data_IF_331965116773
#
_entry.id   IF_331965116773
#
_cell.length_a   1.000
_cell.length_b   1.000
_cell.length_c   1.000
_cell.angle_alpha   90.00
_cell.angle_beta   90.00
_cell.angle_gamma   90.00
#
_symmetry.space_group_name_H-M   'P 1'
#
loop_
_entity.id
_entity.type
_entity.pdbx_description
1 polymer ?
#
# COMPACT_ATOMS: atom_id res chain seq x y z
N UNK A 1 21.00 20.86 -40.58
CA UNK A 1 21.66 19.58 -39.70
C UNK A 1 20.60 19.35 -38.49
N UNK A 2 19.82 17.85 -38.96
CA UNK A 2 18.89 17.97 -37.86
C UNK A 2 19.42 17.51 -36.17
N UNK A 3 18.87 17.99 -35.53
CA UNK A 3 18.77 17.55 -34.10
C UNK A 3 17.79 16.51 -34.30
N UNK A 4 18.43 15.10 -33.67
CA UNK A 4 17.97 13.97 -32.88
C UNK A 4 16.83 14.03 -31.77
N UNK A 5 15.24 14.35 -31.77
CA UNK A 5 14.50 13.84 -30.66
C UNK A 5 14.89 13.17 -29.95
N UNK A 6 15.24 12.59 -29.12
CA UNK A 6 15.03 11.13 -28.40
C UNK A 6 13.70 11.08 -27.72
N UNK A 7 12.60 11.01 -28.39
CA UNK A 7 11.70 10.46 -27.58
C UNK A 7 11.19 9.16 -26.76
N UNK A 8 12.38 9.19 -25.58
CA UNK A 8 12.07 8.52 -24.74
C UNK A 8 10.52 8.27 -24.35
N UNK A 9 10.36 7.74 -25.35
CA UNK A 9 8.36 6.71 -24.82
C UNK A 9 8.54 5.85 -23.73
N UNK A 10 7.88 6.51 -22.65
CA UNK A 10 7.49 5.12 -21.07
C UNK A 10 6.95 4.39 -21.58
N UNK A 11 8.05 3.04 -22.06
CA UNK A 11 6.59 2.17 -22.21
C UNK A 11 6.68 1.87 -20.51
N UNK A 12 5.93 2.40 -20.07
CA UNK A 12 4.54 1.58 -19.20
C UNK A 12 3.67 1.37 -20.34
N UNK A 13 3.44 -0.12 -20.39
CA UNK A 13 1.83 -0.57 -21.18
C UNK A 13 0.79 -0.38 -20.49
N UNK A 14 0.40 0.97 -19.89
CA UNK A 14 -0.52 1.48 -19.53
C UNK A 14 -1.43 1.24 -20.89
N UNK A 15 -2.14 0.45 -21.00
CA UNK A 15 -3.35 0.18 -22.05
C UNK A 15 -4.14 0.64 -20.98
N UNK A 16 -4.49 1.82 -20.59
CA UNK A 16 -5.60 2.35 -19.97
C UNK A 16 -6.65 2.22 -21.22
N UNK A 17 -7.16 0.71 -21.55
CA UNK A 17 -7.90 0.41 -21.84
C UNK A 17 -9.07 0.97 -20.72
N UNK A 18 -10.44 1.39 -21.22
CA UNK A 18 -11.05 1.38 -19.75
C UNK A 18 -12.12 0.05 -20.17
N UNK A 19 -11.79 -1.07 -19.09
CA UNK A 19 -12.11 -2.02 -19.29
C UNK A 19 -13.60 -1.68 -18.59
N UNK A 20 -14.54 -1.90 -19.89
CA UNK A 20 -15.91 -1.98 -19.35
C UNK A 20 -15.90 -3.19 -18.74
N UNK A 21 -16.73 -3.04 -17.32
CA UNK A 21 -16.82 -4.28 -16.45
C UNK A 21 -17.37 -5.54 -17.41
N UNK A 22 -16.83 -6.80 -17.32
CA UNK A 22 -16.94 -8.11 -18.28
C UNK A 22 -17.71 -8.42 -17.51
N UNK A 23 -18.84 -8.85 -18.00
CA UNK A 23 -19.42 -10.36 -17.37
C UNK A 23 -18.38 -11.25 -16.67
N UNK A 24 -19.47 -11.90 -15.45
CA UNK A 24 -19.07 -13.22 -15.26
C UNK A 24 -20.08 -14.39 -15.21
N UNK A 25 -19.52 -15.31 -15.62
CA UNK A 25 -20.53 -16.56 -15.63
C UNK A 25 -20.23 -17.49 -14.96
N UNK A 26 -21.29 -18.27 -14.32
CA UNK A 26 -20.98 -19.69 -13.62
C UNK A 26 -20.73 -20.69 -14.38
N UNK A 27 -19.69 -21.16 -15.08
CA UNK A 27 -20.10 -22.31 -15.95
C UNK A 27 -20.09 -23.89 -15.72
N UNK A 28 -19.48 -24.25 -14.48
CA UNK A 28 -20.14 -25.55 -13.36
C UNK A 28 -19.68 -24.92 -11.40
N UNK A 29 -20.85 -26.25 -11.62
CA UNK A 29 -21.38 -26.10 -9.70
C UNK A 29 -21.49 -27.60 -9.19
N UNK A 30 -19.96 -27.70 -8.29
CA UNK A 30 -20.54 -28.56 -7.57
C UNK A 30 -20.93 -28.50 -5.93
N UNK A 31 -21.49 -29.48 -5.86
CA UNK A 31 -22.19 -29.57 -4.03
C UNK A 31 -22.00 -30.57 -3.41
N UNK A 32 -21.51 -30.20 -2.30
CA UNK A 32 -21.13 -31.16 -1.37
C UNK A 32 -21.62 -30.99 0.27
N UNK A 33 -22.89 -31.83 0.29
CA UNK A 33 -23.77 -30.98 1.86
C UNK A 33 -24.32 -29.86 1.77
N UNK A 34 -24.06 -28.49 2.28
CA UNK A 34 -24.22 -27.32 2.35
C UNK A 34 -23.00 -26.12 1.71
N UNK A 35 -21.86 -26.70 1.35
CA UNK A 35 -20.82 -26.20 0.40
C UNK A 35 -21.30 -26.08 -0.85
N UNK A 36 -20.88 -25.22 -1.61
CA UNK A 36 -20.97 -25.15 -3.47
C UNK A 36 -19.97 -24.93 -3.58
N UNK A 37 -19.13 -25.01 -5.01
CA UNK A 37 -18.15 -25.15 -5.47
C UNK A 37 -18.89 -24.02 -7.08
N UNK A 38 -18.27 -22.54 -7.06
CA UNK A 38 -18.70 -22.33 -8.46
C UNK A 38 -17.46 -22.62 -9.15
N UNK A 39 -17.21 -22.49 -10.52
CA UNK A 39 -16.67 -22.67 -11.70
C UNK A 39 -16.85 -21.32 -12.67
N UNK A 40 -16.18 -19.94 -12.22
CA UNK A 40 -16.19 -18.90 -13.14
C UNK A 40 -15.54 -18.89 -14.45
N UNK A 41 -16.55 -18.69 -15.55
CA UNK A 41 -15.80 -18.48 -16.74
C UNK A 41 -14.76 -19.40 -17.31
N UNK A 42 -14.98 -20.68 -16.11
CA UNK A 42 -14.34 -21.84 -16.53
C UNK A 42 -13.04 -21.77 -16.00
N UNK A 43 -12.36 -21.02 -15.38
CA UNK A 43 -11.34 -20.54 -14.83
C UNK A 43 -10.68 -20.41 -13.78
N UNK A 44 -12.15 -19.86 -12.79
CA UNK A 44 -11.59 -19.86 -11.35
C UNK A 44 -12.75 -20.34 -10.61
N UNK A 45 -12.09 -21.29 -9.88
CA UNK A 45 -12.94 -21.53 -9.13
C UNK A 45 -13.25 -21.43 -7.91
N UNK A 46 -13.93 -20.93 -7.06
CA UNK A 46 -14.49 -20.65 -5.61
C UNK A 46 -15.22 -21.87 -5.03
N UNK A 47 -14.55 -22.37 -3.71
CA UNK A 47 -14.95 -23.59 -2.90
C UNK A 47 -15.27 -22.78 -1.94
N UNK A 48 -16.11 -23.93 -1.06
CA UNK A 48 -16.62 -23.01 0.08
C UNK A 48 -17.84 -22.44 0.71
N UNK A 49 -18.51 -22.08 -0.84
CA UNK A 49 -19.41 -21.35 -0.60
C UNK A 49 -20.95 -21.72 0.21
N UNK A 50 -21.04 -20.85 0.86
CA UNK A 50 -22.29 -21.61 1.44
C UNK A 50 -23.50 -20.30 1.62
N UNK A 51 -25.18 -20.51 1.50
CA UNK A 51 -26.45 -19.67 1.35
C UNK A 51 -26.98 -20.20 2.73
N UNK A 52 -26.84 -19.10 3.52
CA UNK A 52 -27.51 -19.04 4.80
C UNK A 52 -28.56 -17.64 4.79
N UNK A 53 -29.67 -17.70 5.26
CA UNK A 53 -30.92 -16.85 5.22
C UNK A 53 -31.18 -16.32 3.92
N UNK A 54 -30.70 -17.11 2.92
CA UNK A 54 -30.86 -16.70 1.45
C UNK A 54 -29.49 -15.80 1.23
N UNK A 55 -28.61 -15.79 1.94
CA UNK A 55 -27.48 -15.14 1.18
C UNK A 55 -26.34 -15.99 0.91
N UNK A 56 -25.11 -15.71 0.05
CA UNK A 56 -23.85 -15.96 0.14
C UNK A 56 -23.37 -15.87 0.86
N UNK A 57 -22.42 -16.50 1.56
CA UNK A 57 -21.33 -16.30 2.47
C UNK A 57 -20.17 -17.24 1.72
N UNK A 58 -19.62 -15.79 1.38
CA UNK A 58 -18.24 -16.51 1.00
C UNK A 58 -17.23 -16.88 1.54
N UNK A 59 -16.07 -17.30 1.22
CA UNK A 59 -14.88 -17.70 1.41
C UNK A 59 -14.07 -16.78 2.39
N UNK A 60 -13.46 -17.06 3.75
CA UNK A 60 -13.41 -16.00 4.45
C UNK A 60 -12.01 -16.54 5.13
N UNK A 61 -10.43 -16.08 5.51
CA UNK A 61 -9.66 -15.96 6.56
C UNK A 61 -10.11 -16.00 8.02
N UNK A 62 -10.14 -16.50 8.80
CA UNK A 62 -10.35 -16.19 10.23
C UNK A 62 -9.55 -16.66 10.97
N UNK A 63 -8.79 -15.49 11.42
CA UNK A 63 -7.36 -15.04 12.24
C UNK A 63 -7.80 -15.44 13.36
N UNK A 64 -6.95 -15.78 14.44
CA UNK A 64 -7.15 -16.28 15.65
C UNK A 64 -7.85 -15.03 16.84
N UNK A 65 -8.29 -14.34 16.00
CA UNK A 65 -9.15 -13.17 16.76
C UNK A 65 -10.42 -13.68 16.67
N UNK A 66 -10.76 -14.04 15.65
CA UNK A 66 -12.05 -15.00 15.30
C UNK A 66 -13.04 -13.57 14.54
N UNK A 67 -12.49 -12.48 13.98
CA UNK A 67 -12.92 -11.63 12.99
C UNK A 67 -12.72 -12.17 11.34
N UNK A 68 -13.84 -12.67 10.89
CA UNK A 68 -13.83 -13.39 9.29
C UNK A 68 -13.36 -11.66 8.61
N UNK A 69 -12.64 -12.54 7.95
CA UNK A 69 -12.14 -11.78 6.80
C UNK A 69 -12.54 -12.16 5.26
N UNK A 70 -12.85 -11.66 4.40
CA UNK A 70 -13.53 -12.19 3.11
C UNK A 70 -12.20 -12.11 2.56
N UNK A 71 -11.93 -13.59 1.72
CA UNK A 71 -10.95 -13.19 0.75
C UNK A 71 -11.57 -13.32 -0.89
N UNK A 72 -12.61 -12.78 -1.17
CA UNK A 72 -13.31 -12.94 -2.47
C UNK A 72 -14.02 -12.16 -1.97
N UNK A 73 -14.31 -11.14 -3.25
CA UNK A 73 -15.35 -10.29 -3.36
C UNK A 73 -15.81 -9.29 -4.61
N UNK A 74 -17.12 -9.21 -4.72
CA UNK A 74 -18.29 -9.09 -5.57
C UNK A 74 -18.24 -7.54 -5.77
N UNK A 75 -17.51 -7.07 -6.92
CA UNK A 75 -18.20 -5.61 -7.05
C UNK A 75 -19.02 -4.55 -7.62
N UNK A 76 -19.81 -5.72 -7.77
CA UNK A 76 -21.27 -5.44 -8.48
C UNK A 76 -22.34 -6.25 -7.98
N UNK A 77 -23.15 -5.97 -8.01
CA UNK A 77 -24.34 -6.44 -7.47
C UNK A 77 -25.36 -7.32 -8.90
N UNK A 78 -24.82 -7.51 -9.74
CA UNK A 78 -24.86 -8.24 -10.96
C UNK A 78 -24.05 -9.35 -11.23
N UNK A 79 -22.69 -9.36 -10.63
CA UNK A 79 -21.74 -10.29 -10.53
C UNK A 79 -22.28 -11.24 -9.26
N UNK A 80 -22.48 -11.00 -8.64
CA UNK A 80 -22.96 -11.05 -7.10
C UNK A 80 -24.38 -12.25 -7.16
N UNK A 81 -25.58 -11.58 -8.05
CA UNK A 81 -26.96 -12.26 -8.31
C UNK A 81 -26.56 -13.20 -9.49
N UNK A 82 -25.63 -12.82 -10.10
CA UNK A 82 -25.10 -14.24 -11.08
C UNK A 82 -24.57 -15.77 -10.35
N UNK A 83 -23.90 -15.50 -9.57
CA UNK A 83 -23.19 -16.89 -8.58
C UNK A 83 -24.51 -17.13 -7.76
N UNK A 84 -25.39 -16.45 -6.82
CA UNK A 84 -26.63 -16.46 -6.18
C UNK A 84 -27.45 -17.49 -6.96
N UNK A 85 -28.17 -16.69 -8.23
CA UNK A 85 -28.86 -17.29 -8.70
C UNK A 85 -28.18 -18.93 -9.26
N UNK A 86 -27.20 -19.18 -9.99
CA UNK A 86 -26.31 -20.22 -9.75
C UNK A 86 -26.28 -21.30 -8.43
N UNK A 87 -26.05 -20.90 -7.19
CA UNK A 87 -25.78 -21.33 -6.25
C UNK A 87 -27.23 -22.18 -5.61
N UNK A 88 -28.09 -21.06 -5.80
CA UNK A 88 -29.68 -20.73 -5.28
C UNK A 88 -30.42 -22.29 -6.31
N UNK A 89 -30.17 -22.47 -7.72
CA UNK A 89 -31.09 -23.26 -8.43
C UNK A 89 -29.81 -24.40 -8.93
N UNK A 90 -28.70 -24.18 -8.44
CA UNK A 90 -27.53 -25.39 -8.45
C UNK A 90 -27.93 -25.54 -9.99
N UNK A 91 -27.69 -24.41 -11.17
CA UNK A 91 -27.60 -24.39 -12.23
C UNK A 91 -26.64 -23.69 -12.86
N UNK A 92 -25.35 -23.79 -13.76
CA UNK A 92 -25.22 -22.42 -14.17
C UNK A 92 -25.34 -21.84 -15.54
N UNK A 93 -24.74 -20.45 -15.34
CA UNK A 93 -25.18 -19.67 -16.15
C UNK A 93 -25.24 -19.78 -17.28
N UNK A 94 -26.20 -19.24 -18.03
CA UNK A 94 -27.47 -19.17 -19.49
C UNK A 94 -26.32 -19.14 -21.01
N UNK A 95 -25.61 -18.05 -20.48
CA UNK A 95 -24.13 -17.76 -21.27
C UNK A 95 -22.88 -17.49 -20.71
N UNK A 96 -22.05 -18.96 -21.05
CA UNK A 96 -20.73 -19.22 -20.40
C UNK A 96 -20.14 -17.90 -20.98
N UNK A 97 -19.05 -16.78 -20.36
CA UNK A 97 -18.02 -16.54 -20.94
C UNK A 97 -16.88 -16.66 -20.98
N UNK A 98 -15.96 -17.02 -21.37
CA UNK A 98 -14.86 -17.55 -21.79
C UNK A 98 -13.35 -16.88 -21.40
N UNK A 99 -13.61 -15.72 -21.54
CA UNK A 99 -13.03 -14.53 -21.76
C UNK A 99 -12.62 -14.33 -20.02
N UNK A 100 -11.82 -13.95 -19.83
CA UNK A 100 -10.80 -13.61 -18.64
C UNK A 100 -9.90 -12.43 -18.92
N UNK A 101 -9.99 -11.33 -18.02
CA UNK A 101 -8.67 -10.38 -17.93
C UNK A 101 -8.73 -10.12 -16.17
N UNK A 102 -7.86 -9.45 -16.29
CA UNK A 102 -7.52 -9.56 -14.35
C UNK A 102 -6.42 -8.21 -14.77
N UNK A 103 -6.50 -7.85 -13.34
CA UNK A 103 -5.69 -6.72 -13.12
C UNK A 103 -5.36 -7.02 -11.50
N UNK A 104 -3.72 -6.71 -11.13
CA UNK A 104 -3.33 -6.38 -9.48
C UNK A 104 -3.64 -5.12 -9.57
N UNK A 105 -5.06 -5.00 -8.62
CA UNK A 105 -5.42 -3.85 -7.70
C UNK A 105 -5.09 -3.36 -6.51
N UNK A 106 -4.14 -4.36 -5.85
CA UNK A 106 -3.54 -3.95 -4.58
C UNK A 106 -2.14 -4.94 -4.57
N UNK A 107 -1.38 -3.84 -4.03
CA UNK A 107 0.41 -5.34 -3.96
C UNK A 107 0.95 -4.29 -2.46
N UNK A 108 0.91 -4.66 -1.54
CA UNK A 108 1.34 -3.90 -0.24
C UNK A 108 2.80 -5.01 0.04
N UNK A 109 3.47 -4.48 0.14
CA UNK A 109 4.91 -5.09 0.75
C UNK A 109 4.29 -5.52 2.18
N UNK A 110 5.12 -6.92 2.83
CA UNK A 110 5.03 -6.94 3.71
C UNK A 110 6.42 -7.44 4.72
N UNK A 111 6.75 -6.10 5.40
CA UNK A 111 8.43 -6.21 6.05
C UNK A 111 8.18 -6.81 7.47
N UNK A 112 8.51 -8.01 7.83
CA UNK A 112 8.29 -9.00 8.97
C UNK A 112 9.56 -9.80 9.17
N UNK A 113 10.51 -9.65 9.49
CA UNK A 113 11.79 -10.66 9.77
C UNK A 113 11.49 -12.00 9.93
N UNK A 114 12.15 -13.06 9.08
CA UNK A 114 12.16 -14.28 9.19
C UNK A 114 10.66 -14.71 8.75
N UNK A 115 9.89 -14.05 8.40
CA UNK A 115 8.39 -14.05 7.70
C UNK A 115 8.72 -14.44 5.78
N UNK A 116 7.68 -15.65 6.01
CA UNK A 116 7.83 -16.29 4.46
C UNK A 116 6.91 -15.15 3.85
N UNK A 117 5.83 -14.61 4.25
CA UNK A 117 4.73 -13.55 3.67
C UNK A 117 6.03 -12.15 3.32
N UNK A 118 5.21 -11.93 1.96
CA UNK A 118 6.33 -10.68 1.58
C UNK A 118 5.61 -9.42 1.13
N UNK A 119 4.58 -9.77 0.75
CA UNK A 119 3.09 -8.93 0.63
C UNK A 119 1.63 -9.59 0.27
N UNK A 120 0.90 -8.38 0.58
CA UNK A 120 -0.31 -8.90 0.45
C UNK A 120 -0.23 -7.93 -0.93
N UNK A 121 -1.49 -8.92 -1.49
CA UNK A 121 -1.82 -8.94 -2.60
C UNK A 121 -3.47 -8.52 -3.03
N UNK A 122 -3.74 -8.30 -4.07
CA UNK A 122 -5.68 -8.46 -4.54
C UNK A 122 -5.75 -8.11 -6.40
N UNK A 123 -6.53 -9.67 -6.68
CA UNK A 123 -6.41 -9.72 -7.88
C UNK A 123 -8.24 -9.37 -8.33
N UNK A 124 -8.00 -8.54 -9.40
CA UNK A 124 -9.55 -8.06 -9.96
C UNK A 124 -9.40 -8.83 -10.97
N UNK A 125 -10.40 -9.65 -11.26
CA UNK A 125 -11.05 -10.29 -12.65
C UNK A 125 -12.28 -9.70 -13.20
N UNK A 126 -12.45 -9.40 -14.43
CA UNK A 126 -13.25 -9.06 -15.08
C UNK A 126 -13.67 -7.70 -14.63
N UNK A 127 -12.85 -6.77 -13.74
CA UNK A 127 -13.33 -6.02 -12.93
C UNK A 127 -14.27 -5.80 -12.29
N UNK A 128 -14.83 -6.95 -12.08
CA UNK A 128 -15.99 -7.41 -10.82
C UNK A 128 -15.25 -8.07 -9.74
N UNK A 129 -14.66 -9.01 -10.02
CA UNK A 129 -14.42 -10.30 -8.82
C UNK A 129 -13.04 -9.82 -8.07
N UNK A 130 -13.12 -9.50 -6.91
CA UNK A 130 -11.77 -9.17 -6.26
C UNK A 130 -10.95 -10.86 -5.59
N UNK A 131 -10.08 -11.12 -5.38
CA UNK A 131 -9.66 -12.29 -5.04
C UNK A 131 -8.01 -12.04 -4.05
N UNK A 132 -8.16 -12.02 -2.55
CA UNK A 132 -7.19 -11.81 -1.78
C UNK A 132 -6.04 -12.87 -2.00
N UNK A 133 -4.59 -12.17 -2.53
CA UNK A 133 -3.52 -13.33 -2.56
C UNK A 133 -2.52 -12.64 -2.13
N UNK A 134 -1.32 -13.74 -1.58
CA UNK A 134 -0.19 -13.58 -0.89
C UNK A 134 1.25 -13.81 -1.69
N UNK A 135 2.05 -13.00 -1.78
CA UNK A 135 3.32 -13.27 -2.16
C UNK A 135 4.44 -13.53 -1.53
N UNK A 136 4.87 -14.88 -1.64
CA UNK A 136 5.53 -15.66 -0.25
C UNK A 136 6.94 -15.53 -0.87
N UNK A 137 8.13 -16.22 -0.24
CA UNK A 137 9.37 -16.51 -0.25
C UNK A 137 9.68 -17.66 0.45
N UNK A 138 10.25 -19.06 -0.29
CA UNK A 138 10.78 -19.92 0.35
C UNK A 138 11.82 -19.57 1.21
N UNK A 139 11.77 -20.21 1.82
CA UNK A 139 13.20 -19.96 3.50
C UNK A 139 13.81 -21.06 2.83
N UNK A 140 14.36 -22.11 2.23
CA UNK A 140 15.12 -22.25 1.39
C UNK A 140 15.79 -21.83 0.48
N UNK A 141 14.96 -21.36 -0.72
CA UNK A 141 15.68 -21.49 -1.70
C UNK A 141 16.14 -19.60 -2.37
N UNK A 142 14.89 -19.17 -1.25
CA UNK A 142 14.92 -17.68 -1.76
C UNK A 142 13.97 -17.65 -3.06
N UNK A 143 13.15 -18.58 -3.91
CA UNK A 143 12.18 -18.31 -4.64
C UNK A 143 10.31 -17.86 -4.28
N UNK A 144 10.35 -16.83 -5.23
CA UNK A 144 9.12 -16.15 -5.17
C UNK A 144 8.10 -17.26 -5.28
N UNK A 145 6.87 -17.11 -4.55
CA UNK A 145 5.66 -17.57 -4.84
C UNK A 145 4.24 -17.41 -4.57
N UNK A 146 3.17 -17.75 -5.49
CA UNK A 146 1.82 -16.98 -4.73
C UNK A 146 1.13 -18.28 -4.17
N UNK A 147 1.07 -17.73 -3.02
CA UNK A 147 -0.50 -18.36 -2.05
C UNK A 147 -1.79 -17.87 -2.71
N UNK A 148 -2.72 -18.48 -2.87
CA UNK A 148 -3.84 -18.63 -3.24
C UNK A 148 -4.81 -18.41 -1.73
N UNK A 149 -5.87 -18.39 -1.74
CA UNK A 149 -6.86 -18.41 -0.91
C UNK A 149 -7.10 -19.93 -0.36
N UNK A 150 -6.77 -20.19 0.83
CA UNK A 150 -6.65 -21.71 1.32
C UNK A 150 -6.86 -21.65 3.22
N UNK A 151 -7.49 -22.25 3.29
CA UNK A 151 -8.09 -22.62 5.03
C UNK A 151 -7.09 -23.84 5.37
N UNK A 152 -6.44 -23.82 6.83
CA UNK A 152 -5.78 -24.53 7.60
C UNK A 152 -7.06 -25.84 7.96
N UNK A 153 -6.73 -27.04 7.38
CA UNK A 153 -7.33 -28.55 7.86
C UNK A 153 -8.35 -28.57 9.30
N UNK A 154 -9.61 -28.43 8.93
CA UNK A 154 -10.16 -28.79 10.25
C UNK A 154 -10.55 -30.24 11.03
N UNK A 155 -9.30 -30.14 11.66
CA UNK A 155 -8.88 -31.43 12.65
C UNK A 155 -10.44 -32.20 13.23
N UNK A 156 -11.04 -31.18 13.51
CA UNK A 156 -12.84 -31.77 14.04
C UNK A 156 -13.11 -32.90 13.34
N UNK A 157 -13.23 -32.91 12.13
CA UNK A 157 -13.56 -33.57 11.09
C UNK A 157 -12.93 -34.22 10.00
N UNK A 158 -12.01 -34.77 10.71
CA UNK A 158 -10.95 -35.15 10.17
C UNK A 158 -9.43 -35.15 9.06
N UNK A 159 -9.83 -33.74 8.67
CA UNK A 159 -8.81 -33.07 7.62
C UNK A 159 -7.51 -33.13 7.91
N UNK A 160 -7.02 -33.67 7.06
CA UNK A 160 -5.49 -33.79 6.67
C UNK A 160 -5.01 -33.11 5.65
N UNK A 161 -5.42 -32.54 5.00
CA UNK A 161 -4.72 -31.21 4.09
C UNK A 161 -5.51 -30.23 3.68
N UNK A 162 -4.84 -28.53 3.67
CA UNK A 162 -5.26 -27.79 3.53
C UNK A 162 -6.17 -27.72 2.61
N UNK A 163 -7.34 -26.40 2.42
CA UNK A 163 -8.54 -26.46 1.61
C UNK A 163 -8.02 -25.20 0.78
N UNK A 164 -8.16 -25.79 -0.59
CA UNK A 164 -8.04 -24.51 -1.47
C UNK A 164 -9.29 -23.86 -1.76
N UNK A 165 -9.48 -22.44 -1.01
CA UNK A 165 -10.94 -21.90 -1.26
C UNK A 165 -10.92 -20.77 -2.42
N UNK A 166 -9.95 -20.84 -3.03
CA UNK A 166 -9.87 -20.35 -4.77
C UNK A 166 -8.36 -20.90 -5.48
N UNK A 167 -8.55 -21.05 -6.47
CA UNK A 167 -8.18 -21.97 -6.99
C UNK A 167 -8.15 -21.56 -8.84
N UNK A 168 -7.29 -20.68 -9.17
CA UNK A 168 -7.16 -20.94 -10.84
C UNK A 168 -6.66 -22.57 -11.53
N UNK A 169 -7.82 -22.95 -12.17
CA UNK A 169 -7.84 -24.16 -12.65
C UNK A 169 -7.09 -24.14 -14.40
N UNK A 170 -7.25 -23.11 -14.89
CA UNK A 170 -6.54 -23.16 -16.34
C UNK A 170 -4.98 -22.42 -16.20
N UNK A 171 -4.13 -23.17 -16.26
CA UNK A 171 -3.01 -23.50 -15.57
C UNK A 171 -2.22 -21.98 -16.71
N UNK A 172 -2.34 -21.87 -17.75
CA UNK A 172 -1.86 -20.79 -18.51
C UNK A 172 -2.02 -19.60 -17.95
N UNK A 173 -3.45 -19.51 -17.43
CA UNK A 173 -4.17 -18.02 -16.91
C UNK A 173 -3.20 -18.12 -16.12
N UNK A 174 -3.30 -18.95 -15.05
CA UNK A 174 -2.65 -19.05 -13.70
C UNK A 174 -0.79 -18.89 -13.85
N UNK A 175 -0.23 -19.23 -14.52
CA UNK A 175 1.10 -18.86 -14.43
C UNK A 175 1.08 -17.44 -15.13
N UNK A 176 0.57 -17.05 -16.08
CA UNK A 176 0.60 -15.70 -16.27
C UNK A 176 0.26 -14.66 -14.70
N UNK A 177 -1.07 -14.85 -14.35
CA UNK A 177 -1.54 -14.15 -13.05
C UNK A 177 -0.09 -13.87 -12.08
N UNK A 178 0.38 -15.34 -11.89
CA UNK A 178 1.58 -15.52 -10.76
C UNK A 178 2.89 -14.71 -11.31
N UNK A 179 3.26 -14.94 -12.33
CA UNK A 179 5.04 -14.39 -13.18
C UNK A 179 4.11 -12.59 -13.00
N UNK A 180 3.17 -12.07 -13.27
CA UNK A 180 2.89 -10.93 -13.25
C UNK A 180 3.12 -10.02 -11.53
N UNK A 181 2.39 -11.13 -10.23
CA UNK A 181 2.18 -10.80 -9.37
C UNK A 181 3.87 -10.42 -8.89
N UNK A 182 4.57 -11.78 -9.35
CA UNK A 182 6.18 -11.58 -8.66
C UNK A 182 6.86 -10.71 -9.55
N UNK A 183 6.54 -10.20 -10.67
CA UNK A 183 7.46 -9.39 -11.11
C UNK A 183 6.86 -8.08 -11.04
N UNK A 184 5.36 -7.94 -10.72
CA UNK A 184 5.64 -6.52 -10.14
C UNK A 184 5.72 -6.20 -8.74
N UNK A 185 5.83 -7.74 -7.95
CA UNK A 185 6.69 -7.61 -6.39
C UNK A 185 8.15 -7.12 -6.58
N UNK A 186 9.06 -8.13 -7.56
CA UNK A 186 10.26 -7.45 -7.92
C UNK A 186 10.31 -6.15 -8.28
N UNK A 187 9.77 -5.49 -8.85
CA UNK A 187 9.32 -4.04 -9.40
C UNK A 187 9.54 -3.55 -8.26
N UNK A 188 8.64 -3.70 -7.25
CA UNK A 188 8.50 -2.64 -6.14
C UNK A 188 9.69 -2.69 -5.13
N UNK A 189 10.14 -3.64 -5.19
CA UNK A 189 11.45 -4.25 -4.52
C UNK A 189 12.39 -3.52 -5.22
N UNK A 190 12.55 -3.73 -6.06
CA UNK A 190 13.39 -2.42 -7.17
C UNK A 190 13.68 -1.19 -7.16
N UNK A 191 12.11 -0.40 -7.20
CA UNK A 191 11.76 0.60 -7.25
C UNK A 191 11.65 1.34 -5.39
N UNK A 192 11.95 0.63 -4.95
CA UNK A 192 11.74 1.17 -3.18
C UNK A 192 9.69 1.53 -3.18
N UNK A 193 9.77 2.41 -2.18
CA UNK A 193 8.55 3.65 -2.70
C UNK A 193 8.71 4.24 -3.81
N UNK A 194 7.65 4.49 -4.54
CA UNK A 194 7.88 5.35 -5.95
C UNK A 194 8.68 6.31 -5.73
N UNK A 195 10.00 6.17 -5.85
CA UNK A 195 11.18 7.59 -6.21
C UNK A 195 11.39 7.71 -7.75
N UNK A 196 11.37 8.15 -8.72
CA UNK A 196 12.38 8.03 -9.96
C UNK A 196 13.83 7.73 -9.21
N UNK A 197 14.33 6.75 -9.85
CA UNK A 197 16.22 6.19 -9.63
C UNK A 197 17.26 7.61 -9.89
N UNK A 198 16.70 8.50 -8.71
CA UNK A 198 17.34 9.73 -8.85
C UNK A 198 18.39 9.43 -7.30
N UNK A 199 19.94 9.35 -8.15
CA UNK A 199 21.07 9.65 -6.60
C UNK A 199 21.31 10.86 -6.41
N UNK A 200 20.31 10.46 -5.15
CA UNK A 200 20.40 11.86 -4.00
C UNK A 200 21.84 11.93 -3.36
N UNK A 201 22.01 13.02 -3.53
CA UNK A 201 23.78 13.39 -2.58
C UNK A 201 22.95 13.67 -1.18
N UNK A 202 23.77 12.76 -0.31
CA UNK A 202 23.26 12.63 1.13
C UNK A 202 24.27 13.21 1.63
N UNK A 203 24.10 13.96 2.94
CA UNK A 203 25.30 14.24 3.64
C UNK A 203 24.94 14.68 5.23
N UNK A 204 25.13 14.35 6.06
CA UNK A 204 24.64 14.28 7.42
C UNK A 204 25.38 15.41 7.75
N UNK A 205 25.04 16.85 8.15
CA UNK A 205 25.46 18.05 8.81
C UNK A 205 24.53 19.17 7.87
N UNK A 206 24.75 20.32 8.06
CA UNK A 206 24.03 21.37 7.70
C UNK A 206 24.47 21.28 5.90
N UNK A 207 23.60 21.96 5.15
CA UNK A 207 23.84 22.24 3.76
C UNK A 207 22.94 23.09 2.86
N UNK A 208 23.01 24.43 2.53
CA UNK A 208 22.25 25.67 2.12
C UNK A 208 21.57 25.13 0.60
N UNK A 209 21.36 24.24 0.53
CA UNK A 209 20.56 23.05 -1.22
C UNK A 209 19.58 23.48 -0.51
N UNK A 210 17.92 24.30 -1.15
CA UNK A 210 17.19 24.19 -1.43
C UNK A 210 15.98 23.48 -1.33
N UNK A 211 15.14 22.81 -0.35
CA UNK A 211 14.26 21.53 -0.29
C UNK A 211 13.00 22.29 -1.29
N UNK A 212 13.34 21.48 -2.52
CA UNK A 212 12.10 21.59 -3.55
C UNK A 212 10.93 20.45 -3.95
N UNK A 213 9.80 20.98 -4.25
CA UNK A 213 8.74 19.58 -4.31
C UNK A 213 9.38 19.44 -6.25
N UNK A 214 9.32 17.99 -5.95
CA UNK A 214 9.99 17.32 -7.18
C UNK A 214 8.95 16.12 -7.74
N UNK A 215 7.90 16.09 -6.76
CA UNK A 215 6.40 15.08 -7.24
C UNK A 215 5.69 15.78 -6.69
N UNK A 216 4.19 15.67 -6.85
CA UNK A 216 3.21 16.57 -6.62
C UNK A 216 1.67 15.60 -6.73
N UNK A 217 1.02 14.93 -5.81
CA UNK A 217 -0.32 14.39 -6.08
C UNK A 217 -1.30 14.90 -5.38
N UNK A 218 -2.32 15.49 -6.14
CA UNK A 218 -3.48 15.90 -5.29
C UNK A 218 -5.09 15.12 -5.83
N UNK A 219 -5.46 14.49 -4.49
CA UNK A 219 -6.69 14.60 -4.85
C UNK A 219 -7.75 15.28 -4.68
N UNK A 220 -8.99 16.07 -5.35
CA UNK A 220 -9.76 16.88 -5.30
C UNK A 220 -11.06 16.61 -4.36
N UNK A 221 -11.62 16.79 -3.18
CA UNK A 221 -12.50 16.43 -2.99
C UNK A 221 -14.06 16.81 -3.39
N UNK A 222 -15.02 16.66 -3.64
CA UNK A 222 -16.25 17.10 -3.94
C UNK A 222 -16.51 18.30 -3.39
N UNK A 223 -17.22 19.29 -4.21
CA UNK A 223 -18.04 20.31 -4.10
C UNK A 223 -18.74 20.40 -3.24
N UNK A 224 -18.87 21.53 -1.63
CA UNK A 224 -19.39 21.61 -0.80
C UNK A 224 -19.05 21.45 0.88
N UNK A 225 -17.45 21.12 1.13
CA UNK A 225 -16.78 21.25 2.10
C UNK A 225 -15.85 22.04 2.14
N UNK A 226 -15.41 22.72 3.27
CA UNK A 226 -14.27 23.61 3.41
C UNK A 226 -12.86 23.39 2.94
N UNK A 227 -12.38 21.56 2.18
CA UNK A 227 -11.85 20.91 2.22
C UNK A 227 -12.02 20.89 0.86
N UNK A 228 -11.06 21.40 0.18
CA UNK A 228 -10.53 21.29 -1.69
C UNK A 228 -10.57 19.76 -1.97
N UNK A 229 -9.22 19.74 -1.32
CA UNK A 229 -8.17 18.45 -1.60
C UNK A 229 -7.71 18.11 -0.44
N UNK A 230 -7.10 16.80 -0.76
CA UNK A 230 -5.69 16.09 0.40
C UNK A 230 -4.61 15.65 -1.04
N UNK A 231 -3.25 16.43 -0.90
CA UNK A 231 -2.55 16.48 -1.49
C UNK A 231 -1.15 15.30 -0.87
N UNK A 232 -0.41 14.83 -1.68
CA UNK A 232 1.01 14.54 -1.16
C UNK A 232 2.25 15.12 -2.08
N UNK A 233 2.88 15.42 -1.34
CA UNK A 233 4.40 16.12 -2.16
C UNK A 233 5.81 15.14 -1.78
N UNK A 234 6.65 15.25 -2.64
CA UNK A 234 7.85 14.87 -2.63
C UNK A 234 9.05 15.61 -2.52
N UNK A 235 9.93 16.08 -1.21
CA UNK A 235 11.27 16.93 -1.69
C UNK A 235 12.17 16.39 -1.90
N UNK A 236 13.02 17.01 -2.75
CA UNK A 236 14.11 16.42 -3.36
C UNK A 236 14.69 14.74 -4.00
N UNK A 237 13.21 14.42 -3.72
CA UNK A 237 13.51 13.32 -4.53
C UNK A 237 13.91 12.20 -2.95
N UNK A 238 13.71 12.78 -1.95
CA UNK A 238 14.06 11.91 -0.60
C UNK A 238 13.37 11.82 0.56
N UNK A 239 12.06 12.74 0.45
CA UNK A 239 10.79 12.67 1.57
C UNK A 239 9.70 12.71 1.08
N UNK A 240 8.28 11.99 1.43
CA UNK A 240 7.35 12.23 0.66
C UNK A 240 6.99 12.84 2.20
N UNK A 241 6.00 13.54 1.79
CA UNK A 241 4.65 14.07 3.12
C UNK A 241 3.59 14.09 2.42
N UNK A 242 2.70 12.92 3.15
CA UNK A 242 1.70 12.78 2.63
C UNK A 242 -0.20 13.32 3.57
N UNK A 243 -0.97 13.35 3.01
CA UNK A 243 -2.30 14.09 3.80
C UNK A 243 -2.05 15.31 4.06
N UNK A 244 -1.64 16.27 3.26
CA UNK A 244 -1.67 17.57 3.21
C UNK A 244 -3.02 17.92 2.89
N UNK A 245 -3.67 18.62 3.65
CA UNK A 245 -4.78 19.24 3.87
C UNK A 245 -5.18 20.32 2.80
N UNK A 246 -5.79 20.87 1.84
CA UNK A 246 -5.89 21.95 1.81
C UNK A 246 -7.28 22.40 1.68
N UNK A 247 -7.33 24.01 2.17
CA UNK A 247 -8.67 24.53 2.82
C UNK A 247 -8.80 25.80 1.73
N UNK A 248 -9.98 26.17 1.54
CA UNK A 248 -10.12 27.54 1.19
C UNK A 248 -11.19 28.33 2.01
N UNK A 249 -10.57 29.26 2.49
CA UNK A 249 -11.34 30.29 3.44
C UNK A 249 -11.18 31.64 2.93
N UNK A 250 -12.13 32.01 2.73
CA UNK A 250 -12.39 34.29 2.79
C UNK A 250 -11.41 33.90 1.11
N UNK A 251 -11.44 33.13 -0.07
CA UNK A 251 -10.25 32.97 -1.20
C UNK A 251 -9.38 32.92 -0.81
N UNK A 252 -8.76 32.64 0.41
CA UNK A 252 -7.12 31.81 0.07
C UNK A 252 -6.83 30.71 0.64
N UNK A 253 -5.83 30.05 0.24
CA UNK A 253 -5.63 28.81 0.14
C UNK A 253 -5.02 28.39 1.21
N UNK A 254 -5.14 28.03 2.76
CA UNK A 254 -4.56 27.27 3.63
C UNK A 254 -4.04 25.93 3.58
N UNK A 255 -2.65 25.59 3.54
CA UNK A 255 -2.65 24.20 3.84
C UNK A 255 -2.10 23.60 5.09
N UNK A 256 -2.92 22.60 5.68
CA UNK A 256 -2.68 22.09 7.37
C UNK A 256 -1.80 20.54 6.63
N UNK A 257 -1.14 20.40 7.77
CA UNK A 257 0.06 19.71 7.40
C UNK A 257 0.27 18.47 8.45
N UNK A 258 -0.10 17.01 8.53
CA UNK A 258 -0.02 15.87 8.74
C UNK A 258 -0.11 15.87 10.23
N UNK A 259 -0.72 15.99 11.45
CA UNK A 259 -0.64 16.00 12.63
C UNK A 259 -0.66 14.66 13.03
N UNK A 260 -0.18 14.21 14.72
CA UNK A 260 -0.47 12.96 15.20
C UNK A 260 -1.47 13.17 16.07
N UNK A 261 -2.94 13.07 16.26
CA UNK A 261 -3.98 12.88 17.38
C UNK A 261 -3.76 11.49 18.07
N UNK A 262 -4.02 12.00 19.68
CA UNK A 262 -3.93 11.15 20.82
C UNK A 262 -5.01 10.76 20.69
N UNK A 263 -5.45 9.17 21.55
CA UNK A 263 -6.89 8.80 22.07
C UNK A 263 -7.79 10.05 22.68
N UNK A 264 -7.17 11.03 23.36
CA UNK A 264 -7.36 11.66 24.28
C UNK A 264 -7.93 13.30 23.26
N UNK A 265 -7.85 13.36 21.92
CA UNK A 265 -8.02 14.17 20.85
C UNK A 265 -7.12 15.33 20.77
N UNK A 266 -6.03 15.07 21.55
CA UNK A 266 -4.71 16.00 21.60
C UNK A 266 -4.01 15.98 20.30
N UNK A 267 -3.81 17.05 20.05
CA UNK A 267 -2.94 17.22 18.67
C UNK A 267 -1.40 16.96 19.04
N UNK A 268 -0.71 16.69 18.00
CA UNK A 268 0.77 16.47 18.35
C UNK A 268 1.95 17.07 16.88
N UNK A 269 2.61 18.01 16.47
CA UNK A 269 2.57 18.23 15.14
C UNK A 269 3.94 17.35 15.58
N UNK A 270 3.68 16.76 13.98
CA UNK A 270 4.93 15.59 13.62
C UNK A 270 5.99 16.19 12.47
N UNK A 271 5.55 17.27 12.22
CA UNK A 271 6.66 18.25 11.45
C UNK A 271 6.50 19.56 11.78
N UNK A 272 7.81 20.23 10.79
CA UNK A 272 7.80 21.90 10.88
C UNK A 272 8.50 22.08 9.97
N UNK A 273 7.45 23.45 9.32
CA UNK A 273 8.32 23.73 8.01
C UNK A 273 8.81 25.51 8.29
N UNK A 274 9.91 25.48 8.81
CA UNK A 274 10.71 26.70 9.09
C UNK A 274 10.59 27.75 8.19
N UNK A 275 11.20 27.38 7.11
CA UNK A 275 11.27 27.87 5.88
C UNK A 275 10.03 28.67 4.83
N UNK A 276 9.74 29.78 5.11
CA UNK A 276 8.72 30.36 4.31
C UNK A 276 9.19 29.99 3.07
N UNK A 277 10.21 29.99 2.13
CA UNK A 277 10.31 29.39 0.53
C UNK A 277 9.96 28.20 0.57
N UNK A 278 10.31 27.13 1.18
CA UNK A 278 9.41 25.80 1.11
C UNK A 278 8.07 25.86 1.57
N UNK A 279 7.45 26.45 2.56
CA UNK A 279 6.16 26.38 2.50
C UNK A 279 5.24 27.01 1.03
N UNK A 280 6.00 27.88 0.36
CA UNK A 280 5.75 28.45 -1.14
C UNK A 280 5.53 27.95 -1.68
N UNK A 281 7.00 26.69 -1.90
CA UNK A 281 7.23 25.81 -2.85
C UNK A 281 6.49 24.73 -2.90
N UNK A 282 5.96 24.33 -1.77
CA UNK A 282 4.86 23.36 -1.45
C UNK A 282 3.36 23.68 -1.97
N UNK A 283 3.23 24.92 -1.57
CA UNK A 283 1.66 25.73 -1.83
C UNK A 283 1.44 25.78 -3.43
N UNK A 284 2.71 26.37 -4.23
CA UNK A 284 2.67 26.18 -5.46
C UNK A 284 2.59 25.06 -6.33
N UNK A 285 3.39 24.27 -5.59
CA UNK A 285 2.79 23.26 -6.79
C UNK A 285 1.92 22.67 -6.84
N UNK A 286 0.96 22.40 -5.29
CA UNK A 286 -0.25 22.01 -4.86
C UNK A 286 -1.31 22.82 -5.49
N UNK A 287 -1.00 23.72 -5.85
CA UNK A 287 -2.21 24.80 -6.25
C UNK A 287 -2.15 24.58 -8.19
N UNK A 288 -1.13 24.32 -8.75
CA UNK A 288 -0.63 24.31 -9.94
C UNK A 288 -0.59 22.76 -10.37
N UNK A 289 -0.80 21.83 -9.37
CA UNK A 289 -0.17 20.57 -9.79
C UNK A 289 0.47 20.18 -10.06
N UNK A 290 1.75 20.80 -10.30
CA UNK A 290 3.08 20.50 -11.33
C UNK A 290 4.18 20.71 -10.10
N UNK A 291 5.51 20.25 -10.37
CA UNK A 291 6.68 20.18 -9.18
C UNK A 291 7.38 21.49 -9.55
N UNK A 292 8.13 21.69 -8.72
CA UNK A 292 8.77 22.98 -9.21
C UNK A 292 9.69 22.90 -10.39
N UNK A 293 10.38 24.40 -10.81
CA UNK A 293 10.73 24.45 -12.01
C UNK A 293 12.17 23.90 -11.73
N UNK A 294 13.09 24.18 -11.19
CA UNK A 294 14.37 23.74 -10.40
C UNK A 294 13.72 22.71 -9.44
N UNK A 295 14.80 22.14 -10.05
CA UNK A 295 14.84 20.02 -8.66
C UNK A 295 16.28 20.21 -8.27
N UNK A 296 16.21 19.69 -7.03
CA UNK A 296 17.94 19.07 -6.39
C UNK A 296 17.64 17.74 -6.25
N UNK A 297 18.81 17.40 -6.29
CA UNK A 297 18.92 15.79 -6.11
C UNK A 297 20.05 15.96 -4.81
N UNK A 298 19.80 16.88 -3.44
CA UNK A 298 21.03 16.63 -2.49
C UNK A 298 20.14 17.37 -1.23
N UNK A 299 20.42 16.23 0.03
CA UNK A 299 19.52 16.69 1.09
C UNK A 299 20.84 16.66 2.27
N UNK A 300 20.78 17.67 3.20
CA UNK A 300 21.61 17.21 4.38
C UNK A 300 20.97 16.87 5.77
N UNK A 301 21.00 16.23 5.98
CA UNK A 301 20.66 16.00 8.15
C UNK A 301 20.98 16.38 8.89
N UNK A 302 20.18 16.46 10.22
CA UNK A 302 21.23 17.09 11.80
C UNK A 302 19.57 16.60 12.80
N UNK A 303 20.65 16.04 13.33
CA UNK A 303 19.86 15.45 14.48
C UNK A 303 19.08 16.40 15.77
N UNK A 304 17.92 17.42 15.48
CA UNK A 304 17.64 18.50 16.23
C UNK A 304 17.01 18.38 17.09
N UNK A 305 16.80 16.80 17.66
CA UNK A 305 15.94 16.66 18.67
C UNK A 305 16.47 15.40 19.27
N UNK A 306 16.88 14.59 20.44
CA UNK A 306 17.08 13.35 20.93
C UNK A 306 16.83 13.62 22.45
N UNK A 307 15.41 13.15 23.14
CA UNK A 307 15.08 13.22 24.45
C UNK A 307 14.23 11.90 24.83
N UNK A 308 15.05 11.29 25.55
CA UNK A 308 14.66 10.31 26.29
C UNK A 308 13.12 10.13 26.94
N UNK A 309 12.85 9.47 26.98
CA UNK A 309 11.11 8.89 27.25
C UNK A 309 11.23 8.08 28.38
N UNK A 310 10.87 8.67 29.64
CA UNK A 310 11.56 8.07 31.14
C UNK A 310 10.21 7.00 31.43
N UNK A 311 9.34 7.07 30.96
CA UNK A 311 8.30 6.10 31.45
C UNK A 311 8.69 4.83 30.77
N UNK A 312 8.14 3.41 31.44
CA UNK A 312 8.37 2.16 31.23
C UNK A 312 7.85 1.06 29.45
N UNK A 313 8.15 1.94 29.03
CA UNK A 313 7.48 1.78 27.60
C UNK A 313 8.93 0.59 26.46
N UNK A 314 8.09 0.58 25.33
CA UNK A 314 8.88 -0.28 24.11
C UNK A 314 9.50 0.92 23.29
N UNK A 315 8.99 2.40 23.65
CA UNK A 315 9.09 3.86 23.21
C UNK A 315 10.44 4.24 24.15
N UNK A 316 11.41 4.78 23.77
CA UNK A 316 12.90 5.28 24.81
C UNK A 316 13.02 6.16 23.86
N UNK A 317 13.33 6.73 22.86
CA UNK A 317 13.35 8.47 22.53
C UNK A 317 12.57 9.08 21.79
N UNK A 318 12.03 10.24 22.13
CA UNK A 318 11.58 11.44 20.70
C UNK A 318 12.39 12.11 20.08
N UNK A 319 12.38 11.75 18.92
CA UNK A 319 13.87 12.59 18.06
C UNK A 319 13.34 13.30 17.11
N UNK A 320 14.22 14.22 16.48
CA UNK A 320 13.67 14.90 15.40
C UNK A 320 14.93 15.25 14.56
N UNK A 321 14.81 14.78 13.38
CA UNK A 321 15.84 15.43 12.19
C UNK A 321 15.20 16.66 11.53
N UNK A 322 16.41 17.72 11.14
CA UNK A 322 15.75 18.67 10.51
C UNK A 322 17.05 18.33 9.32
N UNK A 323 16.25 18.70 7.73
CA UNK A 323 16.63 18.34 6.75
C UNK A 323 16.86 20.00 5.82
N UNK A 324 17.81 19.96 5.32
CA UNK A 324 18.20 21.73 4.61
C UNK A 324 18.14 22.82 5.72
N UNK A 325 17.87 22.81 6.79
CA UNK A 325 17.81 23.55 7.55
C UNK A 325 16.26 24.41 7.32
N UNK A 326 15.34 23.58 6.54
CA UNK A 326 14.06 23.90 6.28
C UNK A 326 12.70 22.87 6.79
N UNK A 327 12.95 22.16 7.03
CA UNK A 327 12.15 20.92 7.67
C UNK A 327 12.70 20.20 8.18
N UNK A 328 12.32 20.11 9.34
CA UNK A 328 12.35 19.51 10.96
C UNK A 328 10.89 18.33 10.40
N UNK A 329 11.38 17.00 11.18
CA UNK A 329 10.53 15.72 11.01
C UNK A 329 10.18 14.62 12.44
N UNK A 330 9.87 14.95 13.66
CA UNK A 330 9.86 14.20 14.20
C UNK A 330 9.66 12.74 14.48
N UNK A 331 10.77 11.89 14.65
CA UNK A 331 10.63 10.50 14.78
C UNK A 331 10.26 9.95 16.45
N UNK A 332 10.64 8.22 16.19
CA UNK A 332 11.04 7.52 17.83
C UNK A 332 11.75 6.43 17.59
N UNK A 333 12.32 6.21 18.84
CA UNK A 333 12.93 5.09 18.92
C UNK A 333 12.18 3.97 19.74
N UNK A 334 12.24 3.01 18.98
CA UNK A 334 11.62 1.83 20.09
C UNK A 334 12.30 0.78 19.86
N UNK A 335 12.40 0.96 21.09
CA UNK A 335 13.39 -0.73 21.82
C UNK A 335 12.41 -2.03 22.03
N UNK A 336 12.13 -3.14 20.60
CA UNK A 336 11.63 -4.31 20.68
C UNK A 336 12.00 -4.99 21.80
N UNK A 337 11.00 -5.77 22.68
CA UNK A 337 11.28 -6.83 23.06
C UNK A 337 11.80 -8.06 22.83
N UNK A 338 11.36 -8.10 21.22
CA UNK A 338 12.08 -9.08 20.33
C UNK A 338 12.76 -8.83 19.02
N UNK A 339 13.24 -7.45 18.99
CA UNK A 339 13.84 -6.74 17.72
C UNK A 339 14.94 -5.99 17.80
N UNK A 340 16.15 -5.62 17.38
CA UNK A 340 16.56 -4.44 17.62
C UNK A 340 15.96 -3.35 17.64
N UNK A 341 16.50 -1.98 18.40
CA UNK A 341 16.09 -1.23 18.65
C UNK A 341 16.12 -0.30 17.46
N UNK A 342 14.53 0.21 16.57
CA UNK A 342 14.61 0.78 15.45
C UNK A 342 13.94 1.90 15.76
N UNK A 343 14.00 2.64 14.16
CA UNK A 343 13.43 4.55 14.29
C UNK A 343 12.31 4.11 13.39
N UNK A 344 10.81 4.55 14.17
CA UNK A 344 9.41 4.58 14.16
C UNK A 344 9.40 6.09 13.14
N UNK A 345 8.51 6.45 12.05
CA UNK A 345 8.61 7.35 11.12
C UNK A 345 7.21 7.74 11.53
N UNK A 346 7.04 9.36 11.25
CA UNK A 346 5.40 9.63 11.54
C UNK A 346 4.19 8.49 10.56
N UNK A 347 3.30 8.13 11.32
CA UNK A 347 2.46 7.49 10.66
C UNK A 347 1.14 7.65 11.48
N UNK A 348 -0.19 7.93 10.92
CA UNK A 348 -1.27 7.86 11.88
C UNK A 348 -2.20 7.01 12.23
N UNK A 349 -3.03 5.67 12.59
CA UNK A 349 -3.51 5.04 12.92
C UNK A 349 -4.75 5.21 12.13
N UNK A 350 -4.95 4.14 11.48
CA UNK A 350 -6.82 4.21 10.29
C UNK A 350 -7.51 2.85 10.59
N UNK A 351 -8.61 3.50 10.53
CA UNK A 351 -9.38 1.80 10.48
C UNK A 351 -8.46 0.65 9.57
N UNK A 352 -8.04 0.00 9.97
CA UNK A 352 -7.61 -1.31 9.52
C UNK A 352 -6.40 -1.02 8.96
N UNK A 353 -5.72 -0.35 10.22
CA UNK A 353 -4.13 -0.63 9.78
C UNK A 353 -3.55 1.17 10.27
N UNK A 354 -2.57 1.41 9.60
CA UNK A 354 -1.76 2.63 9.99
C UNK A 354 -0.89 3.20 8.23
N UNK A 355 -1.67 4.86 8.45
CA UNK A 355 -1.48 5.56 6.99
C UNK A 355 0.06 6.35 7.72
N UNK A 356 1.50 6.03 6.54
CA UNK A 356 2.24 6.88 6.49
C UNK A 356 2.48 7.94 6.11
N UNK A 357 2.43 9.15 7.43
CA UNK A 357 2.52 10.59 7.07
C UNK A 357 3.52 11.22 6.39
N UNK A 358 4.85 10.96 6.79
CA UNK A 358 6.13 11.73 6.63
C UNK A 358 6.69 10.18 5.94
N UNK A 359 7.85 9.98 5.29
CA UNK A 359 8.53 9.17 4.97
C UNK A 359 9.57 9.27 4.33
N UNK A 360 10.85 8.79 4.65
CA UNK A 360 11.96 9.03 4.18
C UNK A 360 11.82 7.84 2.87
N UNK A 361 11.59 8.26 1.34
CA UNK A 361 11.32 7.76 0.51
C UNK A 361 12.61 7.26 -0.50
N UNK A 362 13.73 8.23 -0.02
CA UNK A 362 15.29 7.53 -0.84
C UNK A 362 15.98 6.81 0.37
N UNK A 363 16.02 5.53 0.22
CA UNK A 363 16.63 4.31 0.59
C UNK A 363 17.95 4.86 1.43
N UNK A 364 19.06 5.45 0.71
CA UNK A 364 20.00 5.59 1.09
C UNK A 364 20.01 7.34 1.90
N UNK A 365 19.09 7.96 1.92
CA UNK A 365 19.01 9.36 3.17
C UNK A 365 18.50 8.60 4.41
N UNK A 366 17.04 7.06 3.89
CA UNK A 366 17.01 6.66 5.37
C UNK A 366 17.43 6.07 6.22
N UNK A 367 19.01 5.01 5.40
CA UNK A 367 19.56 4.39 6.11
C UNK A 367 20.69 5.41 6.79
N UNK A 368 20.74 6.22 6.08
CA UNK A 368 21.94 7.32 6.59
C UNK A 368 21.51 7.51 8.26
N UNK A 369 19.99 8.77 7.96
CA UNK A 369 19.35 8.72 9.39
C UNK A 369 19.47 7.84 10.66
N UNK A 370 18.87 6.63 10.08
CA UNK A 370 18.43 5.61 11.28
C UNK A 370 19.69 5.26 11.56
N UNK A 371 20.84 5.20 10.65
CA UNK A 371 21.93 4.87 11.33
C UNK A 371 22.82 5.65 12.06
N UNK A 372 22.22 7.24 12.35
CA UNK A 372 22.93 8.19 13.26
C UNK A 372 22.04 8.38 14.26
N UNK A 373 21.06 7.97 14.27
CA UNK A 373 19.95 8.02 15.42
C UNK A 373 19.99 6.78 16.07
N UNK A 374 20.33 5.51 15.70
CA UNK A 374 21.20 4.60 16.52
C UNK A 374 22.04 4.10 16.92
N UNK A 375 23.03 5.20 15.93
CA UNK A 375 24.31 5.57 16.67
C UNK A 375 24.11 6.05 17.88
N UNK A 376 23.45 7.41 18.10
CA UNK A 376 23.42 8.40 19.22
C UNK A 376 22.42 7.61 20.50
N UNK A 377 21.63 6.55 20.26
CA UNK A 377 21.30 5.83 20.89
C UNK A 377 22.14 4.87 22.17
N UNK A 378 22.68 4.26 20.78
CA UNK A 378 23.88 3.16 21.75
C UNK A 378 24.63 3.84 22.38
N UNK A 379 24.94 4.66 22.10
CA UNK A 379 25.83 5.88 23.07
C UNK A 379 25.30 6.18 24.36
N UNK A 380 24.22 6.52 24.68
CA UNK A 380 23.56 6.85 25.77
C UNK A 380 23.84 5.58 27.11
N UNK A 381 23.72 5.92 28.26
CA UNK A 381 24.07 5.28 29.29
C UNK A 381 22.64 4.19 29.80
#
# INVERSE_FOLDING_TARGET
MAKKLILLAGLLCSSTLMLSAQSISVTDIDKKGDMVSVLINGVIEINEIELQDGKLVLPAYIPDSGERQPVVRFRTKEAYDVVEEAVRTNRPSREPSKRINYQITKLSPFDREGSSLKAFAEVTFNGVLDVDVKVMESQRDKDLWISWPARAPDKTIGERSWVDQVKLINRRVKDIVETDLKESYQEILKAGPSVPDVKVNVREGVIDTPLTVTNVEVEKKSAGADLLAVASVDLNYAVRINDIRVYERRGQTFLEFPVSVSDTGREYDQMRIFSRPLRNEIRNAIDTGQPSQEKYAEVGFEISKFDKFDRESSLKYFCAVTLNQALEIECVIIDGAKYDAFVSWPSEKVDGGYNDQIIPINRNLREAMEAALLKKYRQQP
#
